data_IF_904041950781
#
_entry.id   IF_904041950781
#
_cell.length_a   1.000
_cell.length_b   1.000
_cell.length_c   1.000
_cell.angle_alpha   90.00
_cell.angle_beta   90.00
_cell.angle_gamma   90.00
#
_symmetry.space_group_name_H-M   'P 1'
#
loop_
_entity.id
_entity.type
_entity.pdbx_description
1 polymer ?
#
# COMPACT_ATOMS: atom_id res chain seq x y z
N UNK A 1 2.74 2.55 -13.32
CA UNK A 1 3.28 3.54 -12.30
C UNK A 1 2.46 3.71 -11.35
N UNK A 2 3.18 3.85 -10.64
CA UNK A 2 2.78 3.62 -8.72
C UNK A 2 1.70 4.80 -8.90
N UNK A 3 1.74 6.23 -9.68
CA UNK A 3 0.87 7.57 -9.21
C UNK A 3 -0.36 7.17 -10.06
N UNK A 4 -0.60 6.56 -11.00
CA UNK A 4 -1.99 6.02 -11.97
C UNK A 4 -2.70 4.73 -10.87
N UNK A 5 -2.06 3.89 -10.38
CA UNK A 5 -2.35 2.95 -9.45
C UNK A 5 -3.26 3.73 -7.72
N UNK A 6 -2.33 4.81 -7.04
CA UNK A 6 -2.60 5.55 -6.28
C UNK A 6 -4.05 6.58 -6.37
N UNK A 7 -3.78 7.00 -7.88
CA UNK A 7 -5.29 7.87 -8.37
C UNK A 7 -6.44 6.65 -8.52
N UNK A 8 -6.51 5.27 -8.45
CA UNK A 8 -7.30 4.45 -8.62
C UNK A 8 -7.71 3.86 -7.95
N UNK A 9 -7.15 3.64 -6.51
CA UNK A 9 -6.51 3.65 -4.85
C UNK A 9 -7.39 4.76 -3.88
N UNK A 10 -8.00 6.14 -5.01
CA UNK A 10 -8.76 7.35 -4.33
C UNK A 10 -7.61 8.56 -4.00
N UNK A 11 -6.51 8.44 -5.11
CA UNK A 11 -5.86 9.71 -4.78
C UNK A 11 -4.06 9.63 -4.87
N UNK A 12 -3.55 10.17 -5.29
CA UNK A 12 -2.05 10.47 -5.50
C UNK A 12 -1.39 10.42 -3.87
N UNK A 13 -2.38 10.63 -2.83
CA UNK A 13 -1.67 10.90 -1.92
C UNK A 13 -1.17 9.10 -1.06
N UNK A 14 -1.85 8.32 -1.85
CA UNK A 14 -1.54 6.69 -1.84
C UNK A 14 -0.60 6.51 -2.35
N UNK A 15 0.01 7.05 -3.04
CA UNK A 15 1.15 6.81 -4.07
C UNK A 15 2.52 5.77 -2.70
N UNK A 16 2.61 6.74 -1.45
CA UNK A 16 3.81 5.81 -0.79
C UNK A 16 3.14 4.55 -0.50
N UNK A 17 1.83 4.34 -0.38
CA UNK A 17 1.43 2.63 0.26
C UNK A 17 1.30 1.78 -1.25
N UNK A 18 1.52 2.26 -2.48
CA UNK A 18 1.30 1.21 -3.78
C UNK A 18 2.74 0.59 -3.50
N UNK A 19 3.71 2.21 -3.48
CA UNK A 19 5.01 1.60 -3.66
C UNK A 19 5.43 0.43 -2.08
N UNK A 20 5.43 0.75 -1.16
CA UNK A 20 5.41 -0.14 -0.02
C UNK A 20 4.67 -1.69 -0.15
N UNK A 21 3.87 -1.99 -0.93
CA UNK A 21 2.98 -3.11 -1.32
C UNK A 21 3.82 -3.50 -2.43
N UNK A 22 4.52 -3.00 -3.39
CA UNK A 22 5.70 -3.20 -4.39
C UNK A 22 6.63 -3.76 -3.59
N UNK A 23 7.17 -3.33 -2.89
CA UNK A 23 8.09 -3.50 -2.04
C UNK A 23 8.56 -4.41 -1.39
N UNK A 24 7.34 -4.93 -0.76
CA UNK A 24 6.46 -5.85 0.05
C UNK A 24 6.61 -7.11 -1.21
N UNK A 25 5.89 -7.29 -2.43
CA UNK A 25 5.74 -8.56 -2.94
C UNK A 25 6.98 -8.68 -3.67
N UNK A 26 7.94 -7.83 -3.69
CA UNK A 26 9.50 -7.86 -4.37
C UNK A 26 10.22 -8.57 -3.31
N UNK A 27 10.02 -8.83 -2.09
CA UNK A 27 10.89 -9.02 -0.68
C UNK A 27 12.18 -8.24 -0.74
N UNK A 28 11.97 -7.04 -0.93
CA UNK A 28 12.96 -5.86 -0.50
C UNK A 28 12.75 -5.61 0.63
N UNK A 29 11.27 -5.68 0.83
CA UNK A 29 11.54 -5.71 2.80
C UNK A 29 11.49 -6.82 3.48
N UNK A 30 12.53 -7.42 4.15
CA UNK A 30 11.99 -8.32 4.69
C UNK A 30 11.25 -8.51 6.55
N UNK A 31 9.93 -8.16 5.84
CA UNK A 31 8.68 -7.88 6.65
C UNK A 31 7.61 -8.53 6.65
N UNK A 32 6.92 -9.44 7.41
CA UNK A 32 5.49 -9.86 6.81
C UNK A 32 4.79 -9.22 6.68
N UNK A 33 3.94 -9.53 5.53
CA UNK A 33 3.07 -9.05 4.89
C UNK A 33 1.62 -8.38 6.05
N UNK A 34 1.35 -9.70 7.12
CA UNK A 34 0.68 -9.58 8.00
C UNK A 34 1.12 -7.93 8.84
N UNK A 35 2.52 -8.26 9.06
CA UNK A 35 3.05 -7.17 9.80
C UNK A 35 2.63 -5.28 9.12
N UNK A 36 3.13 -5.38 8.25
CA UNK A 36 2.56 -4.17 6.91
C UNK A 36 1.11 -3.48 7.34
N UNK A 37 0.30 -4.95 6.62
CA UNK A 37 -1.16 -4.56 6.98
C UNK A 37 -1.20 -3.84 8.38
N UNK A 38 -0.85 -4.58 9.42
CA UNK A 38 -1.17 -4.11 11.19
C UNK A 38 -0.86 -2.58 11.31
N UNK A 39 0.58 -2.31 10.57
CA UNK A 39 0.82 -1.31 10.49
C UNK A 39 0.44 -0.09 9.71
N UNK A 40 -0.35 -0.55 8.53
CA UNK A 40 -1.19 0.55 8.22
C UNK A 40 -2.17 0.91 8.35
N UNK A 41 -2.91 -0.53 9.80
CA UNK A 41 -4.47 -0.23 10.40
C UNK A 41 -3.95 0.52 11.42
N UNK A 42 -2.90 0.72 12.27
CA UNK A 42 -2.74 1.41 13.67
C UNK A 42 -2.54 3.02 12.90
N UNK A 43 -1.31 3.09 11.96
CA UNK A 43 -0.99 4.70 12.00
C UNK A 43 -1.85 5.20 10.96
N UNK A 44 -2.78 5.10 9.75
CA UNK A 44 -3.54 5.25 8.78
C UNK A 44 -4.95 5.79 9.78
N UNK A 45 -5.56 7.09 9.39
CA UNK A 45 -6.54 7.77 10.10
C UNK A 45 -7.48 6.89 9.31
N UNK A 46 -8.77 6.60 9.85
CA UNK A 46 -9.51 5.61 9.68
C UNK A 46 -10.38 5.59 8.29
N UNK A 47 -10.65 6.85 8.07
CA UNK A 47 -11.39 7.80 7.02
C UNK A 47 -10.51 7.29 5.39
N UNK A 48 -9.30 6.94 5.58
CA UNK A 48 -8.26 6.75 5.03
C UNK A 48 -8.09 5.39 5.03
N UNK A 49 -8.08 4.43 5.77
CA UNK A 49 -7.67 3.25 5.84
C UNK A 49 -8.06 2.20 4.56
N UNK A 50 -9.26 2.57 4.41
CA UNK A 50 -9.44 1.51 3.01
C UNK A 50 -8.70 1.43 1.87
N UNK A 51 -9.24 3.08 1.36
CA UNK A 51 -7.83 3.85 0.53
C UNK A 51 -6.70 3.03 0.54
N UNK A 52 -5.92 3.30 1.76
CA UNK A 52 -4.31 2.96 2.08
C UNK A 52 -3.94 0.93 1.59
N UNK A 53 -5.38 0.29 2.42
CA UNK A 53 -5.36 -1.05 2.13
C UNK A 53 -5.09 -1.69 0.50
N UNK A 54 -6.23 -0.68 -0.07
CA UNK A 54 -6.56 -1.21 -1.38
C UNK A 54 -5.08 -0.43 -2.49
N UNK A 55 -4.38 0.81 -1.82
CA UNK A 55 -3.38 1.00 -2.97
C UNK A 55 -2.11 -0.06 -2.26
N UNK A 56 -2.04 -0.46 -0.98
CA UNK A 56 -1.16 -1.59 -0.88
C UNK A 56 -1.16 -3.31 -1.80
N UNK A 57 -2.61 -3.33 -1.80
CA UNK A 57 -2.87 -4.59 -2.68
C UNK A 57 -2.51 -4.17 -3.95
N UNK A 58 -2.77 -3.47 -4.80
CA UNK A 58 -2.60 -2.85 -5.90
C UNK A 58 -1.10 -2.87 -5.88
N UNK A 59 -0.56 -2.58 -5.22
CA UNK A 59 1.00 -2.67 -5.09
C UNK A 59 1.45 -3.68 -5.72
N UNK A 60 1.03 -4.08 -4.21
CA UNK A 60 1.70 -5.72 -4.19
C UNK A 60 1.49 -6.70 -5.59
N UNK A 61 0.62 -6.70 -6.08
CA UNK A 61 -0.18 -7.59 -7.43
C UNK A 61 0.91 -6.93 -8.46
N UNK A 62 1.49 -5.90 -8.70
CA UNK A 62 2.69 -5.14 -9.56
C UNK A 62 4.21 -6.06 -9.71
N UNK A 63 4.70 -7.17 -8.94
CA UNK A 63 5.71 -7.64 -8.80
C UNK A 63 5.78 -9.14 -8.25
#
# INVERSE_FOLDING_TARGET
>A
DAGAIALEAGGLKFTNTVMLGAAAATRIIDLPRTSLLQAIEQLVPGKYLEANIKAFEMGAQLS
#
